data_IF_436676821934
#
_entry.id   IF_436676821934
#
_cell.length_a   1.000
_cell.length_b   1.000
_cell.length_c   1.000
_cell.angle_alpha   90.00
_cell.angle_beta   90.00
_cell.angle_gamma   90.00
#
_symmetry.space_group_name_H-M   'P 1'
#
loop_
_entity.id
_entity.type
_entity.pdbx_description
1 polymer ?
#
# COMPACT_ATOMS: atom_id res chain seq x y z
N UNK A 1 3.51 29.24 15.75
CA UNK A 1 3.37 27.66 16.33
C UNK A 1 2.54 26.46 15.62
N UNK A 2 3.20 25.80 14.97
CA UNK A 2 2.23 24.99 14.19
C UNK A 2 1.82 23.71 15.41
N UNK A 3 0.16 23.72 14.98
CA UNK A 3 -0.79 23.56 16.01
C UNK A 3 -0.40 21.59 15.41
N UNK A 4 0.22 20.63 16.31
CA UNK A 4 0.33 19.13 16.13
C UNK A 4 -0.83 18.72 16.71
N UNK A 5 -1.27 17.67 16.48
CA UNK A 5 -2.17 16.64 17.12
C UNK A 5 -1.41 15.31 17.47
N UNK A 6 -2.05 14.64 18.66
CA UNK A 6 -1.13 13.60 19.28
C UNK A 6 -2.08 12.44 19.69
N UNK A 7 -2.22 11.20 18.26
CA UNK A 7 -2.61 10.05 18.56
C UNK A 7 -1.72 8.99 19.60
N UNK A 8 -2.45 8.07 20.17
CA UNK A 8 -1.92 7.01 21.03
C UNK A 8 -3.00 5.92 20.66
N UNK A 9 -2.34 4.98 20.39
CA UNK A 9 -2.56 3.59 19.94
C UNK A 9 -1.43 2.62 20.39
N UNK A 10 -2.15 1.97 21.29
CA UNK A 10 -1.36 0.63 21.54
C UNK A 10 -0.01 0.90 22.31
N UNK A 11 -0.21 1.74 22.91
CA UNK A 11 0.81 2.15 23.72
C UNK A 11 2.37 3.26 22.91
N UNK A 12 1.82 3.43 21.77
CA UNK A 12 2.87 4.00 20.80
C UNK A 12 2.00 5.43 20.72
N UNK A 13 2.96 6.76 20.47
CA UNK A 13 2.27 7.83 20.42
C UNK A 13 2.78 8.17 18.86
N UNK A 14 2.01 9.07 18.54
CA UNK A 14 2.20 9.33 17.02
C UNK A 14 1.56 10.61 16.70
N UNK A 15 2.80 11.53 16.48
CA UNK A 15 2.73 13.35 16.13
C UNK A 15 2.01 13.45 14.63
N UNK A 16 1.14 13.68 14.49
CA UNK A 16 0.76 13.94 13.36
C UNK A 16 -0.33 15.48 12.94
N UNK A 17 -0.17 16.01 11.82
CA UNK A 17 -0.56 17.48 11.34
C UNK A 17 -2.19 17.15 10.91
N UNK A 18 -2.58 17.63 11.78
CA UNK A 18 -4.18 17.42 11.57
C UNK A 18 -5.00 18.19 10.45
N UNK A 19 -5.39 17.20 9.09
CA UNK A 19 -5.88 16.99 7.92
C UNK A 19 -7.77 17.21 7.79
N UNK A 20 -8.89 17.45 7.83
CA UNK A 20 -10.01 17.17 7.60
C UNK A 20 -10.22 17.07 6.36
N UNK A 21 -10.93 16.13 5.81
CA UNK A 21 -11.41 15.76 4.23
C UNK A 21 -13.18 16.25 4.61
N UNK A 22 -12.92 17.19 3.64
CA UNK A 22 -14.38 17.24 2.82
C UNK A 22 -15.33 16.28 3.06
N UNK A 23 -14.58 15.16 2.35
CA UNK A 23 -15.48 13.69 1.96
C UNK A 23 -15.33 12.44 2.02
N UNK A 24 -15.83 11.85 2.64
CA UNK A 24 -15.05 9.99 3.35
C UNK A 24 -15.74 9.16 2.10
N UNK A 25 -14.72 8.36 1.29
CA UNK A 25 -15.44 7.36 0.59
C UNK A 25 -15.65 6.03 1.35
N UNK A 26 -16.63 5.23 0.39
CA UNK A 26 -17.48 3.81 1.41
C UNK A 26 -16.54 3.29 2.03
N UNK A 27 -15.11 2.25 1.59
CA UNK A 27 -14.18 2.05 2.18
C UNK A 27 -13.42 2.09 3.16
N UNK A 28 -13.36 3.75 2.80
CA UNK A 28 -12.82 4.36 3.93
C UNK A 28 -13.10 4.62 5.56
N UNK A 29 -14.50 4.51 5.61
CA UNK A 29 -15.79 4.20 6.85
C UNK A 29 -14.85 2.97 7.43
N UNK A 30 -14.58 1.51 6.75
CA UNK A 30 -14.23 0.48 7.59
C UNK A 30 -12.96 0.74 8.49
N UNK A 31 -12.30 2.03 8.11
CA UNK A 31 -10.89 2.13 8.37
C UNK A 31 -10.99 1.90 9.92
N UNK A 32 -10.19 1.28 10.50
CA UNK A 32 -9.90 0.91 12.40
C UNK A 32 -8.09 0.92 12.83
N UNK A 33 -8.18 2.43 12.90
CA UNK A 33 -6.06 2.80 13.20
C UNK A 33 -5.66 1.69 14.40
N UNK A 34 -6.58 1.47 15.41
CA UNK A 34 -6.01 0.76 16.14
C UNK A 34 -5.81 -0.57 15.94
N UNK A 35 -7.16 -1.24 15.30
CA UNK A 35 -6.73 -2.66 14.89
C UNK A 35 -5.33 -2.84 13.78
N UNK A 36 -5.48 -1.66 12.86
CA UNK A 36 -4.92 -1.75 11.70
C UNK A 36 -3.31 -1.91 12.35
N UNK A 37 -3.21 -0.72 13.29
CA UNK A 37 -1.67 -0.82 14.13
C UNK A 37 -0.80 -2.00 14.85
N UNK A 38 -2.23 -2.38 15.53
CA UNK A 38 -1.85 -3.89 16.30
C UNK A 38 -1.51 -4.80 15.67
N UNK A 39 -2.40 -5.05 14.60
CA UNK A 39 -2.05 -6.12 12.88
C UNK A 39 -0.59 -6.11 12.79
N UNK A 40 -0.18 -5.09 12.68
CA UNK A 40 1.02 -4.38 11.92
C UNK A 40 2.10 -4.81 12.60
N UNK A 41 2.19 -4.12 14.05
CA UNK A 41 2.65 -4.49 15.10
C UNK A 41 3.03 -6.15 15.84
N UNK A 42 2.19 -6.85 15.31
CA UNK A 42 1.84 -8.30 15.77
C UNK A 42 2.28 -9.11 14.50
N UNK A 43 2.20 -8.75 13.49
CA UNK A 43 2.49 -9.47 12.21
C UNK A 43 3.78 -9.14 11.59
N UNK A 44 4.72 -8.18 11.80
CA UNK A 44 5.94 -7.33 11.02
C UNK A 44 6.57 -8.92 10.92
N UNK A 45 6.89 -9.75 11.51
CA UNK A 45 7.72 -10.59 11.09
C UNK A 45 7.03 -11.41 9.97
N UNK A 46 5.64 -11.39 9.61
CA UNK A 46 4.82 -12.84 8.71
C UNK A 46 5.36 -12.02 7.22
N UNK A 47 5.78 -10.75 6.73
CA UNK A 47 6.43 -10.06 5.66
C UNK A 47 7.91 -10.79 5.33
N UNK A 48 8.49 -11.38 6.21
CA UNK A 48 9.35 -12.10 5.84
C UNK A 48 8.84 -13.58 5.20
N UNK A 49 8.50 -14.11 5.72
CA UNK A 49 8.05 -15.40 5.50
C UNK A 49 7.16 -15.81 4.14
N UNK A 50 6.12 -14.43 4.06
CA UNK A 50 5.81 -14.11 2.78
C UNK A 50 6.87 -13.72 1.57
N UNK A 51 8.31 -13.52 1.63
CA UNK A 51 9.25 -13.40 0.61
C UNK A 51 9.57 -14.34 0.73
N UNK A 52 10.58 -15.14 1.39
CA UNK A 52 10.74 -16.82 1.26
C UNK A 52 9.81 -17.64 0.11
N UNK A 53 8.78 -17.42 0.72
CA UNK A 53 7.81 -18.11 0.65
C UNK A 53 7.34 -17.82 -1.01
N UNK A 54 7.47 -16.46 -1.52
CA UNK A 54 7.49 -16.28 -2.64
C UNK A 54 8.48 -16.26 -3.42
N UNK A 55 9.97 -16.40 -2.97
CA UNK A 55 10.83 -16.79 -3.91
C UNK A 55 10.99 -18.30 -4.09
N UNK A 56 10.89 -19.11 -3.38
CA UNK A 56 9.97 -20.44 -3.35
C UNK A 56 9.09 -21.04 -4.56
N UNK A 57 7.61 -19.89 -4.33
CA UNK A 57 6.71 -20.16 -5.39
C UNK A 57 7.10 -20.25 -6.49
N UNK A 58 8.27 -18.71 -6.85
CA UNK A 58 8.63 -18.34 -8.00
C UNK A 58 9.98 -19.32 -8.92
N UNK A 59 10.29 -19.84 -8.03
CA UNK A 59 11.60 -21.10 -8.75
C UNK A 59 10.89 -22.28 -8.39
N UNK A 60 9.95 -23.00 -7.90
CA UNK A 60 8.90 -23.99 -8.47
C UNK A 60 8.19 -24.00 -9.21
N UNK A 61 7.68 -23.01 -10.12
CA UNK A 61 7.08 -21.82 -10.63
C UNK A 61 7.71 -22.51 -12.56
N UNK A 62 9.16 -21.28 -12.34
CA UNK A 62 9.97 -21.70 -13.53
C UNK A 62 10.39 -22.91 -13.68
N UNK A 63 10.61 -23.94 -13.12
CA UNK A 63 10.70 -25.30 -12.78
C UNK A 63 9.74 -26.59 -13.77
N UNK A 64 8.81 -26.16 -12.96
CA UNK A 64 7.48 -26.73 -13.73
C UNK A 64 7.07 -26.08 -15.29
N UNK A 65 7.26 -25.16 -15.50
CA UNK A 65 7.47 -24.35 -16.87
C UNK A 65 8.43 -24.82 -17.53
N UNK A 66 9.34 -25.03 -17.39
CA UNK A 66 10.47 -25.43 -18.21
C UNK A 66 9.74 -26.54 -18.99
N UNK A 67 9.14 -27.73 -18.80
CA UNK A 67 8.08 -28.63 -19.40
C UNK A 67 7.52 -27.91 -20.01
N UNK A 68 6.74 -26.96 -20.35
CA UNK A 68 4.80 -26.75 -20.47
C UNK A 68 5.33 -25.55 -21.97
N UNK A 69 4.48 -25.09 -22.50
CA UNK A 69 4.22 -24.33 -23.29
C UNK A 69 4.06 -23.02 -22.64
N UNK A 70 4.26 -21.90 -23.56
CA UNK A 70 4.00 -20.88 -22.40
C UNK A 70 2.62 -20.10 -22.47
N UNK A 71 1.63 -19.93 -21.75
CA UNK A 71 0.33 -19.33 -21.40
C UNK A 71 0.27 -17.99 -22.09
N UNK A 72 -0.47 -17.34 -22.93
CA UNK A 72 -0.83 -16.40 -22.99
C UNK A 72 -2.15 -15.44 -22.56
N UNK A 73 -1.24 -15.16 -21.10
CA UNK A 73 -2.46 -14.30 -20.45
C UNK A 73 -2.41 -13.12 -20.45
N UNK A 74 -2.50 -12.10 -21.49
CA UNK A 74 -2.18 -11.37 -22.51
C UNK A 74 -3.49 -10.10 -22.04
N UNK A 75 -4.45 -10.71 -22.24
CA UNK A 75 -5.84 -9.52 -21.48
C UNK A 75 -5.78 -9.95 -20.11
N UNK A 76 -5.16 -10.97 -19.29
CA UNK A 76 -5.58 -10.81 -17.66
C UNK A 76 -4.30 -9.84 -17.50
N UNK A 77 -3.20 -10.09 -17.70
CA UNK A 77 -2.28 -9.01 -17.05
C UNK A 77 -2.61 -7.56 -17.80
N UNK A 78 -3.35 -7.35 -18.85
CA UNK A 78 -3.89 -5.87 -18.82
C UNK A 78 -4.76 -5.60 -17.95
N UNK A 79 -5.96 -6.62 -17.85
CA UNK A 79 -6.59 -6.05 -16.81
C UNK A 79 -6.39 -5.61 -15.32
N UNK A 80 -5.19 -6.43 -15.19
CA UNK A 80 -4.33 -6.65 -13.92
C UNK A 80 -3.33 -5.00 -13.60
N UNK A 81 -3.10 -4.88 -14.72
CA UNK A 81 -1.94 -3.77 -14.68
C UNK A 81 -3.08 -2.34 -14.88
N UNK A 82 -4.38 -2.49 -15.43
CA UNK A 82 -4.43 -1.67 -15.54
C UNK A 82 -5.86 -1.63 -14.22
N UNK A 83 -5.86 -2.37 -13.73
CA UNK A 83 -6.51 -1.92 -12.79
C UNK A 83 -5.71 -1.55 -11.23
N UNK A 84 -4.67 -1.70 -11.72
CA UNK A 84 -3.21 -1.48 -10.29
C UNK A 84 -2.97 0.18 -10.59
N UNK A 85 -3.38 0.42 -12.02
CA UNK A 85 -3.03 1.71 -12.73
C UNK A 85 -4.40 2.93 -12.48
N UNK A 86 -5.59 2.13 -12.03
CA UNK A 86 -6.36 3.16 -11.82
C UNK A 86 -6.33 2.83 -9.92
N UNK A 87 -6.08 1.57 -9.16
CA UNK A 87 -5.71 2.14 -7.54
C UNK A 87 -5.02 3.05 -7.40
N UNK A 88 -3.55 2.99 -7.96
CA UNK A 88 -2.28 3.82 -7.92
C UNK A 88 -2.99 5.59 -7.74
N UNK A 89 -4.28 5.57 -9.08
CA UNK A 89 -4.07 7.06 -9.35
C UNK A 89 -5.42 7.42 -8.20
N UNK A 90 -6.49 6.57 -7.89
CA UNK A 90 -7.12 6.46 -6.56
C UNK A 90 -6.12 7.14 -5.66
N UNK A 91 -5.40 6.72 -4.99
CA UNK A 91 -4.42 6.67 -3.61
C UNK A 91 -3.86 7.85 -3.84
N UNK A 92 -3.21 8.23 -4.88
CA UNK A 92 -2.77 9.26 -5.37
C UNK A 92 -3.18 10.75 -5.05
N UNK A 93 -4.54 10.47 -5.67
CA UNK A 93 -5.47 11.78 -5.44
C UNK A 93 -5.72 11.69 -4.15
N UNK A 94 -5.98 11.16 -3.25
CA UNK A 94 -6.54 10.47 -2.19
C UNK A 94 -5.44 11.31 -0.80
N UNK A 95 -4.50 10.89 -0.86
CA UNK A 95 -3.18 11.01 -0.10
C UNK A 95 -2.69 12.66 -0.75
N UNK A 96 -2.61 12.65 -2.04
CA UNK A 96 -2.10 14.27 -2.69
C UNK A 96 -3.00 15.37 -2.11
N UNK A 97 -4.07 15.03 -2.15
CA UNK A 97 -5.00 16.23 -1.42
C UNK A 97 -4.03 16.84 -0.01
N UNK A 98 -3.94 15.64 1.12
CA UNK A 98 -3.41 16.11 2.26
C UNK A 98 -2.17 16.64 1.75
N UNK A 99 -1.42 16.19 0.65
CA UNK A 99 -0.39 16.19 1.14
C UNK A 99 0.32 17.75 0.60
N UNK A 100 -0.58 17.77 -0.44
CA UNK A 100 -0.17 19.43 -1.31
C UNK A 100 -0.82 20.05 0.18
N UNK A 101 -2.09 20.17 0.46
CA UNK A 101 -2.52 20.87 1.44
C UNK A 101 -1.59 21.18 2.70
N UNK A 102 -0.34 19.75 3.20
CA UNK A 102 1.24 20.03 4.26
C UNK A 102 1.89 21.44 3.10
N UNK A 103 2.25 21.08 2.53
CA UNK A 103 3.05 21.32 1.59
C UNK A 103 2.82 23.09 1.28
N UNK A 104 1.51 23.81 1.09
CA UNK A 104 1.13 25.04 0.70
C UNK A 104 0.33 25.41 1.84
N UNK A 105 0.40 25.28 2.88
CA UNK A 105 -0.29 26.03 4.05
C UNK A 105 0.65 25.58 5.04
N UNK A 106 1.65 24.94 5.47
CA UNK A 106 2.43 24.02 6.84
C UNK A 106 3.76 24.35 6.19
N UNK A 107 5.22 24.77 7.32
CA UNK A 107 6.37 25.16 7.22
C UNK A 107 6.85 23.54 6.58
N UNK A 108 7.60 23.52 5.87
CA UNK A 108 8.61 22.45 5.56
C UNK A 108 9.05 21.50 6.45
N UNK A 109 9.24 21.86 7.25
CA UNK A 109 9.30 20.94 8.90
C UNK A 109 8.22 20.30 9.57
N UNK A 110 7.50 20.27 9.08
CA UNK A 110 6.03 19.24 9.57
C UNK A 110 6.12 18.55 8.64
N UNK A 111 5.92 19.35 7.36
CA UNK A 111 5.32 17.88 6.00
C UNK A 111 6.55 16.78 6.17
N UNK A 112 8.13 17.04 6.71
CA UNK A 112 9.15 15.91 7.09
C UNK A 112 9.23 14.72 8.43
N UNK A 113 8.73 16.33 9.32
CA UNK A 113 8.52 15.61 11.01
C UNK A 113 7.04 15.24 11.24
N UNK A 114 6.21 15.64 11.28
CA UNK A 114 4.98 14.83 11.14
C UNK A 114 4.47 14.32 10.10
N UNK A 115 3.54 12.76 10.88
CA UNK A 115 3.21 11.98 10.22
C UNK A 115 1.73 12.23 9.74
N UNK A 116 1.04 11.13 8.85
CA UNK A 116 -0.40 11.06 8.41
C UNK A 116 -1.01 10.93 9.52
N UNK A 117 -2.22 11.90 9.69
CA UNK A 117 -3.65 11.46 10.52
C UNK A 117 -3.70 9.83 10.99
N UNK A 118 -3.66 9.16 11.66
CA UNK A 118 -4.04 8.25 11.73
C UNK A 118 -5.47 7.29 11.56
N UNK A 119 -6.23 8.21 11.88
CA UNK A 119 -7.73 8.15 11.91
C UNK A 119 -8.37 8.98 10.24
N UNK A 120 -7.52 9.58 9.84
CA UNK A 120 -7.95 10.16 8.50
C UNK A 120 -7.80 9.07 7.37
N UNK A 121 -8.38 9.40 6.10
CA UNK A 121 -8.59 8.47 4.91
C UNK A 121 -6.90 8.30 4.15
N UNK A 122 -5.92 9.46 4.37
CA UNK A 122 -5.17 9.07 4.02
C UNK A 122 -4.00 7.69 4.58
N UNK A 123 -4.30 7.52 5.78
CA UNK A 123 -3.66 6.07 6.51
C UNK A 123 -4.68 5.23 6.04
N UNK A 124 -5.75 5.02 5.59
CA UNK A 124 -6.28 4.09 5.04
C UNK A 124 -5.81 3.69 3.09
N UNK A 125 -5.57 4.72 2.50
CA UNK A 125 -4.96 4.53 1.37
C UNK A 125 -3.56 4.41 1.50
N UNK A 126 -2.59 4.65 2.46
CA UNK A 126 -1.22 4.21 2.53
C UNK A 126 -1.41 2.80 3.28
N UNK A 127 -2.35 2.57 4.11
CA UNK A 127 -1.85 0.76 3.63
C UNK A 127 -2.90 -0.16 2.98
N UNK A 128 -3.80 0.21 2.35
CA UNK A 128 -4.29 -0.27 0.75
C UNK A 128 -2.83 0.29 -0.24
N UNK A 129 -1.77 0.75 -0.48
CA UNK A 129 -0.45 0.93 -0.82
C UNK A 129 0.29 -0.16 -0.56
N UNK A 130 0.47 0.04 0.54
CA UNK A 130 1.12 -1.34 1.50
C UNK A 130 0.64 -2.67 1.08
N UNK A 131 -0.52 -3.14 0.55
CA UNK A 131 -1.35 -4.11 0.50
C UNK A 131 -0.50 -4.35 -0.99
N UNK A 132 -1.01 -3.18 -1.85
CA UNK A 132 -0.55 -3.28 -3.33
C UNK A 132 0.59 -4.21 -3.53
N UNK A 133 2.13 -3.36 -2.72
CA UNK A 133 2.94 -4.02 -2.83
C UNK A 133 2.77 -5.75 -2.98
N UNK A 134 2.07 -6.40 -2.03
CA UNK A 134 2.40 -7.42 -2.25
C UNK A 134 1.78 -8.09 -3.54
N UNK A 135 0.33 -7.22 -4.25
CA UNK A 135 -0.10 -7.62 -5.35
C UNK A 135 0.83 -7.45 -6.76
N UNK A 136 2.11 -6.21 -6.50
CA UNK A 136 2.78 -6.19 -7.35
C UNK A 136 3.69 -7.62 -7.55
N UNK A 137 3.95 -8.30 -6.77
CA UNK A 137 4.50 -9.98 -6.57
C UNK A 137 3.94 -10.36 -8.09
N UNK A 138 2.54 -10.40 -7.83
CA UNK A 138 2.12 -11.38 -8.96
C UNK A 138 2.27 -11.05 -10.07
N UNK A 139 2.63 -9.71 -10.67
CA UNK A 139 2.72 -9.53 -12.26
C UNK A 139 4.24 -10.44 -12.91
N UNK A 140 5.35 -10.67 -11.70
CA UNK A 140 6.52 -11.75 -12.19
C UNK A 140 5.89 -12.86 -11.68
N UNK A 141 5.08 -13.32 -11.14
CA UNK A 141 4.39 -14.34 -11.30
C UNK A 141 3.23 -14.73 -12.67
N UNK A 142 2.89 -13.93 -13.11
CA UNK A 142 2.27 -14.14 -14.84
C UNK A 142 3.35 -13.78 -15.65
N UNK A 143 4.75 -13.15 -15.22
CA UNK A 143 5.85 -13.01 -16.51
C UNK A 143 6.48 -14.51 -16.39
N UNK A 144 6.89 -15.02 -15.45
CA UNK A 144 7.42 -16.77 -15.27
C UNK A 144 6.16 -17.56 -16.12
N UNK A 145 5.10 -17.07 -16.21
CA UNK A 145 3.72 -18.02 -16.71
C UNK A 145 3.97 -18.12 -17.89
N UNK A 146 4.30 -16.88 -18.60
CA UNK A 146 4.70 -16.59 -20.20
C UNK A 146 5.45 -16.85 -20.69
N UNK A 147 7.19 -17.17 -20.28
CA UNK A 147 8.32 -17.95 -20.25
C UNK A 147 9.20 -16.39 -21.13
N UNK A 148 8.56 -15.54 -20.71
CA UNK A 148 9.03 -14.01 -21.34
C UNK A 148 10.53 -13.96 -20.75
N UNK A 149 11.59 -13.68 -21.64
CA UNK A 149 12.93 -13.48 -20.64
C UNK A 149 12.63 -12.26 -19.66
N UNK A 150 13.43 -11.64 -18.74
CA UNK A 150 13.29 -11.24 -17.83
C UNK A 150 14.47 -9.98 -18.77
#
# INVERSE_FOLDING_TARGET
>A
MSSHAVWTGNGHTILYAPYSYENVVGPEHFWNPNAVHAFFARHWSSSIYLALGYVAVINVLQRVMENRKPLSMRTVLLLWNGALAVFSMMGTWRFGLEFFHMLWTRPFTDSVCFSVDPTGPASFWACMFAFSKIAELGDTLFLVLRKRPM
#
